data_IF_391651114753
#
_entry.id   IF_391651114753
#
_cell.length_a   1.000
_cell.length_b   1.000
_cell.length_c   1.000
_cell.angle_alpha   90.00
_cell.angle_beta   90.00
_cell.angle_gamma   90.00
#
_symmetry.space_group_name_H-M   'P 1'
#
loop_
_entity.id
_entity.type
_entity.pdbx_description
1 polymer ?
#
# COMPACT_ATOMS: atom_id res chain seq x y z
N UNK A 1 8.25 8.58 -23.66
CA UNK A 1 8.78 9.93 -22.92
C UNK A 1 9.92 8.35 -22.03
N UNK A 2 11.07 9.45 -21.29
CA UNK A 2 12.21 8.60 -20.66
C UNK A 2 11.43 8.61 -19.34
N UNK A 3 11.07 7.24 -18.71
CA UNK A 3 10.18 7.15 -17.08
C UNK A 3 11.87 7.50 -16.38
N UNK A 4 11.49 8.88 -15.78
CA UNK A 4 11.83 9.12 -14.52
C UNK A 4 11.91 8.05 -13.99
N UNK A 5 13.17 7.72 -13.15
CA UNK A 5 13.13 6.30 -12.16
C UNK A 5 11.91 7.07 -10.86
N UNK A 6 10.93 5.71 -10.62
CA UNK A 6 10.04 6.94 -9.15
C UNK A 6 11.41 6.87 -8.30
N UNK A 7 10.18 7.85 -7.57
CA UNK A 7 11.67 8.10 -6.62
C UNK A 7 11.03 6.51 -5.25
N UNK A 8 12.14 6.73 -4.47
CA UNK A 8 11.95 5.62 -3.25
C UNK A 8 11.38 6.54 -1.84
N UNK A 9 9.82 6.41 -1.47
CA UNK A 9 9.88 7.28 -0.46
C UNK A 9 10.62 6.81 0.75
N UNK A 10 10.97 8.04 1.78
CA UNK A 10 11.25 7.48 2.66
C UNK A 10 10.15 6.70 3.48
N UNK A 11 10.55 5.98 4.30
CA UNK A 11 10.09 4.89 5.77
C UNK A 11 10.72 5.10 7.00
N UNK A 12 9.81 5.66 7.90
CA UNK A 12 10.46 6.22 9.07
C UNK A 12 10.06 4.97 10.21
N UNK A 13 9.70 4.00 9.49
CA UNK A 13 9.75 2.82 10.38
C UNK A 13 10.80 1.32 10.55
N UNK A 14 11.69 2.26 9.35
CA UNK A 14 13.79 1.13 9.07
C UNK A 14 14.21 1.71 10.36
N UNK A 15 14.67 0.26 11.18
CA UNK A 15 15.71 0.52 11.82
C UNK A 15 17.47 -0.71 11.50
N UNK A 16 18.05 -0.34 12.22
CA UNK A 16 19.05 -1.24 11.90
C UNK A 16 19.13 -2.28 12.90
N UNK A 17 19.64 -3.66 12.00
CA UNK A 17 19.78 -5.15 12.33
C UNK A 17 20.94 -5.42 12.46
N UNK A 18 21.28 -5.70 14.27
CA UNK A 18 22.50 -6.52 14.36
C UNK A 18 23.42 -5.19 15.33
N UNK A 19 24.33 -5.78 15.52
CA UNK A 19 25.58 -4.92 16.59
C UNK A 19 25.96 -4.14 15.74
N UNK A 20 26.93 -4.47 14.58
CA UNK A 20 27.78 -3.85 13.97
C UNK A 20 27.16 -2.74 12.84
N UNK A 21 25.67 -3.09 12.36
CA UNK A 21 24.86 -1.49 11.62
C UNK A 21 24.49 -0.82 12.45
N UNK A 22 24.28 -1.35 13.54
CA UNK A 22 23.44 -0.46 15.17
C UNK A 22 24.32 0.69 15.56
N UNK A 23 26.01 0.22 15.84
CA UNK A 23 27.36 0.62 16.26
C UNK A 23 27.65 1.84 14.98
N UNK A 24 27.68 1.07 13.60
CA UNK A 24 28.32 2.28 12.65
C UNK A 24 27.14 3.07 12.48
N UNK A 25 25.62 3.43 12.55
CA UNK A 25 24.89 4.36 12.60
C UNK A 25 25.03 5.55 13.83
N UNK A 26 25.14 4.86 14.78
CA UNK A 26 25.72 5.66 15.95
C UNK A 26 26.62 6.18 15.93
N UNK A 27 28.01 5.48 15.64
CA UNK A 27 29.02 6.63 15.18
C UNK A 27 29.20 7.81 14.04
N UNK A 28 27.76 7.39 13.34
CA UNK A 28 27.36 8.91 12.00
C UNK A 28 26.33 9.72 12.93
N UNK A 29 25.65 9.33 13.83
CA UNK A 29 25.34 10.14 14.37
C UNK A 29 26.17 11.19 15.55
N UNK A 30 27.00 10.50 16.32
CA UNK A 30 28.03 11.40 16.52
C UNK A 30 29.08 11.95 16.23
N UNK A 31 29.16 11.82 14.78
CA UNK A 31 29.72 12.45 13.90
C UNK A 31 29.04 13.28 13.63
N UNK A 32 27.89 13.38 13.44
CA UNK A 32 27.02 14.46 12.69
C UNK A 32 26.71 15.59 13.97
N UNK A 33 26.81 15.25 15.31
CA UNK A 33 26.75 16.12 16.40
C UNK A 33 28.13 17.14 16.88
N UNK A 34 29.07 16.58 16.17
CA UNK A 34 30.66 16.73 16.66
C UNK A 34 30.31 17.57 15.34
N UNK A 35 29.98 17.81 14.15
CA UNK A 35 29.86 18.84 13.31
C UNK A 35 29.02 19.78 13.47
N UNK A 36 27.80 19.40 13.77
CA UNK A 36 27.06 20.69 14.50
C UNK A 36 27.35 21.44 15.29
N UNK A 37 28.41 20.88 16.53
CA UNK A 37 28.67 21.62 17.25
C UNK A 37 30.17 22.24 17.02
N UNK A 38 31.30 22.51 16.20
CA UNK A 38 32.25 22.71 15.65
C UNK A 38 31.23 23.83 14.66
N UNK A 39 30.78 23.90 13.90
CA UNK A 39 30.45 24.43 12.85
C UNK A 39 29.52 25.48 13.88
N UNK A 40 29.04 26.05 15.33
CA UNK A 40 28.30 26.41 15.53
C UNK A 40 26.85 27.03 14.97
N UNK A 41 26.10 26.04 14.14
CA UNK A 41 25.20 26.05 13.81
C UNK A 41 24.24 26.38 14.18
N UNK A 42 24.64 25.88 15.73
CA UNK A 42 23.28 26.34 16.46
C UNK A 42 23.77 26.99 18.10
N UNK A 43 22.60 28.16 18.39
CA UNK A 43 23.05 28.88 19.17
C UNK A 43 22.48 28.06 20.85
N UNK A 44 22.19 27.35 20.97
CA UNK A 44 21.53 26.61 22.06
C UNK A 44 22.04 25.03 22.01
N UNK A 45 22.70 24.34 23.03
CA UNK A 45 23.00 23.50 23.13
C UNK A 45 22.05 22.34 23.44
N UNK A 46 21.88 20.86 22.39
CA UNK A 46 20.53 20.06 22.50
C UNK A 46 20.29 19.55 23.70
N UNK A 47 18.69 19.26 24.00
CA UNK A 47 18.35 18.85 25.22
C UNK A 47 18.62 17.54 24.96
N UNK A 48 18.53 16.42 25.81
CA UNK A 48 18.81 15.25 26.00
C UNK A 48 17.43 14.16 24.97
N UNK A 49 16.40 14.97 25.48
CA UNK A 49 15.03 14.14 24.94
C UNK A 49 15.11 14.59 23.16
N UNK A 50 15.68 15.61 22.77
CA UNK A 50 16.18 15.76 21.36
C UNK A 50 17.06 15.06 20.67
N UNK A 51 17.95 15.05 21.55
CA UNK A 51 19.34 14.19 20.90
C UNK A 51 18.71 12.83 20.67
N UNK A 52 18.03 12.15 21.94
CA UNK A 52 17.72 10.99 21.66
C UNK A 52 16.71 10.52 20.65
N UNK A 53 15.83 11.82 19.86
CA UNK A 53 15.08 11.63 18.59
C UNK A 53 15.97 11.59 17.18
N UNK A 54 17.26 12.91 17.61
CA UNK A 54 18.09 12.81 16.59
C UNK A 54 18.24 11.60 16.39
N UNK A 55 18.76 10.75 17.34
CA UNK A 55 19.78 9.44 16.99
C UNK A 55 18.48 8.69 16.27
N UNK A 56 17.12 8.47 16.37
CA UNK A 56 16.04 7.69 15.94
C UNK A 56 16.09 8.15 14.26
N UNK A 57 16.52 9.50 13.78
CA UNK A 57 16.05 10.29 12.98
C UNK A 57 17.33 9.79 12.54
N UNK A 58 18.32 9.85 12.18
CA UNK A 58 19.72 9.38 11.80
C UNK A 58 19.92 8.02 11.48
N UNK A 59 19.33 7.01 12.42
CA UNK A 59 18.92 5.46 12.34
C UNK A 59 18.15 5.80 11.16
N UNK A 60 17.02 5.87 11.26
CA UNK A 60 15.94 5.35 10.11
C UNK A 60 16.58 5.80 8.68
N UNK A 61 17.21 7.37 8.50
CA UNK A 61 17.83 7.76 7.02
C UNK A 61 18.69 7.22 6.86
N UNK A 62 19.49 6.81 8.04
CA UNK A 62 20.74 5.56 7.55
C UNK A 62 20.10 4.58 6.66
N UNK A 63 19.36 3.52 7.19
CA UNK A 63 18.41 2.62 6.74
C UNK A 63 18.01 2.91 5.30
N UNK A 64 17.70 3.83 5.24
CA UNK A 64 16.74 4.43 4.01
C UNK A 64 18.18 4.37 3.16
N UNK A 65 19.21 4.99 2.95
CA UNK A 65 20.57 5.62 2.30
C UNK A 65 20.70 3.49 1.72
N UNK A 66 21.33 3.33 2.95
CA UNK A 66 21.19 1.31 2.84
C UNK A 66 20.70 1.13 1.52
N UNK A 67 19.28 0.98 1.84
CA UNK A 67 18.50 0.36 0.82
C UNK A 67 18.14 0.97 -0.39
N UNK A 68 18.37 2.55 -0.33
CA UNK A 68 18.37 2.80 -2.04
C UNK A 68 19.62 2.89 -2.37
N UNK A 69 20.89 2.57 -1.72
CA UNK A 69 22.16 1.55 -2.64
C UNK A 69 21.69 0.84 -2.91
N UNK A 70 20.88 -0.29 -2.32
CA UNK A 70 20.76 -1.55 -2.68
C UNK A 70 19.94 -1.33 -3.96
N UNK A 71 18.98 -0.57 -4.56
CA UNK A 71 18.44 -0.68 -6.01
C UNK A 71 19.12 -0.82 -6.53
N UNK A 72 20.54 -0.13 -6.59
CA UNK A 72 21.42 -0.01 -7.68
C UNK A 72 21.00 0.99 -8.54
N UNK A 73 19.39 1.49 -8.61
CA UNK A 73 19.22 2.39 -9.82
C UNK A 73 19.63 3.75 -9.18
N UNK A 74 19.21 4.44 -10.34
CA UNK A 74 19.76 5.81 -10.14
C UNK A 74 18.23 7.00 -9.34
N UNK A 75 17.73 5.86 -8.72
CA UNK A 75 16.30 6.77 -7.53
C UNK A 75 17.06 7.10 -6.96
N UNK A 76 16.23 8.34 -6.10
CA UNK A 76 16.28 9.47 -5.40
C UNK A 76 15.27 8.58 -3.72
N UNK A 77 16.34 9.21 -2.69
CA UNK A 77 15.30 9.30 -1.72
C UNK A 77 14.28 10.44 -1.29
N UNK A 78 12.92 10.39 -1.45
CA UNK A 78 12.37 11.26 -1.01
C UNK A 78 11.81 11.58 -0.20
N UNK A 79 12.19 12.58 0.42
CA UNK A 79 12.01 12.79 1.93
C UNK A 79 10.59 13.65 2.48
N UNK A 80 10.32 14.06 3.30
CA UNK A 80 9.14 14.97 3.61
C UNK A 80 9.79 15.75 4.27
N UNK A 81 9.60 17.12 3.85
CA UNK A 81 9.97 18.52 4.69
C UNK A 81 9.19 19.37 4.47
N UNK A 82 7.40 18.74 4.40
CA UNK A 82 5.86 19.65 4.23
C UNK A 82 5.81 19.42 6.00
N UNK A 83 5.82 20.63 6.22
CA UNK A 83 5.09 20.97 8.39
C UNK A 83 4.27 20.10 8.05
N UNK A 84 2.70 20.05 7.40
CA UNK A 84 1.57 18.97 7.62
C UNK A 84 2.64 17.49 7.82
N UNK A 85 3.40 17.07 7.15
CA UNK A 85 3.89 15.87 7.39
C UNK A 85 4.86 15.12 8.79
N UNK A 86 5.67 16.30 8.51
CA UNK A 86 6.60 16.16 9.99
C UNK A 86 5.85 16.09 11.09
N UNK A 87 4.79 17.06 11.46
CA UNK A 87 4.08 17.19 13.15
C UNK A 87 2.81 16.36 13.18
N UNK A 88 3.06 14.79 12.42
CA UNK A 88 1.94 14.44 12.71
C UNK A 88 2.04 13.51 13.70
N UNK A 89 3.14 13.83 14.57
CA UNK A 89 3.31 12.95 15.70
C UNK A 89 4.59 11.47 15.47
N UNK A 90 4.92 11.47 14.92
CA UNK A 90 6.28 10.10 14.36
C UNK A 90 7.68 10.82 15.51
N UNK A 91 7.57 10.18 16.04
CA UNK A 91 9.37 9.88 16.45
C UNK A 91 10.55 10.24 15.83
N UNK A 92 10.59 10.03 14.40
CA UNK A 92 10.87 10.39 13.40
C UNK A 92 11.20 11.54 12.72
N UNK A 93 9.94 11.80 12.95
CA UNK A 93 9.84 13.15 12.12
C UNK A 93 9.66 14.57 13.08
N UNK A 94 10.25 15.55 12.82
CA UNK A 94 10.54 16.89 13.14
C UNK A 94 11.94 17.54 13.12
N UNK A 95 12.03 18.77 13.99
CA UNK A 95 13.21 19.60 13.65
C UNK A 95 14.10 18.90 13.30
N UNK A 96 14.60 17.83 14.28
CA UNK A 96 15.41 16.74 14.39
C UNK A 96 16.02 16.08 13.45
N UNK A 97 15.01 15.48 12.09
CA UNK A 97 14.79 15.19 11.26
C UNK A 97 15.42 16.34 9.97
N UNK A 98 14.92 17.19 9.95
CA UNK A 98 15.39 18.05 9.21
C UNK A 98 16.63 18.86 9.37
N UNK A 99 17.22 18.37 11.06
CA UNK A 99 18.75 19.52 11.01
C UNK A 99 19.81 17.58 10.64
N UNK A 100 19.65 16.32 10.82
CA UNK A 100 20.13 15.41 10.13
C UNK A 100 20.22 15.59 8.96
N UNK A 101 19.36 16.03 7.76
CA UNK A 101 19.22 16.09 6.54
C UNK A 101 20.51 17.44 5.68
N UNK A 102 20.03 18.48 7.10
CA UNK A 102 21.21 19.28 6.63
C UNK A 102 22.38 19.04 6.91
N UNK A 103 23.02 18.77 7.83
CA UNK A 103 24.33 17.96 8.75
C UNK A 103 24.55 17.05 7.75
N UNK A 104 23.88 16.18 6.92
CA UNK A 104 24.53 14.71 6.33
C UNK A 104 25.16 16.07 5.00
N UNK A 105 24.33 17.02 4.34
CA UNK A 105 24.25 17.68 3.30
C UNK A 105 25.66 18.70 3.36
N UNK A 106 25.68 18.91 4.76
CA UNK A 106 26.65 19.86 5.08
C UNK A 106 28.14 19.19 4.89
N UNK A 107 28.05 18.02 5.39
CA UNK A 107 29.33 17.64 5.03
C UNK A 107 29.17 16.40 3.98
N UNK A 108 29.01 16.74 3.22
CA UNK A 108 28.88 16.16 1.58
C UNK A 108 28.41 14.93 1.48
N UNK A 109 28.00 13.96 2.66
CA UNK A 109 27.57 12.70 2.97
C UNK A 109 26.47 12.51 1.74
N UNK A 110 25.19 13.22 1.95
CA UNK A 110 24.04 13.26 0.87
C UNK A 110 24.34 14.51 0.10
N UNK A 111 23.75 14.56 -1.56
CA UNK A 111 23.47 15.31 -2.25
C UNK A 111 21.86 15.98 -1.90
N UNK A 112 21.69 17.28 -2.08
CA UNK A 112 20.09 17.71 -1.65
C UNK A 112 19.93 18.21 -3.33
N UNK A 113 18.78 17.16 -4.10
CA UNK A 113 18.20 17.20 -5.41
C UNK A 113 17.26 18.53 -5.11
N UNK A 114 15.82 18.29 -6.06
CA UNK A 114 14.69 19.41 -6.23
C UNK A 114 14.36 19.20 -4.74
N UNK A 115 14.63 20.57 -4.28
CA UNK A 115 13.62 20.93 -3.22
C UNK A 115 12.18 20.99 -3.25
N UNK A 116 11.15 20.34 -3.09
CA UNK A 116 9.52 20.70 -2.72
C UNK A 116 8.89 20.89 -4.43
N UNK A 117 9.45 20.12 -5.24
CA UNK A 117 9.22 20.78 -6.84
C UNK A 117 7.66 20.19 -7.32
N UNK A 118 6.90 20.84 -7.93
CA UNK A 118 5.70 20.32 -8.54
C UNK A 118 6.35 19.57 -9.80
N UNK A 119 5.64 18.50 -9.92
CA UNK A 119 5.55 17.82 -11.19
C UNK A 119 4.32 17.93 -12.07
N UNK A 120 3.44 18.67 -11.47
CA UNK A 120 2.22 19.48 -12.08
C UNK A 120 1.70 20.15 -11.35
N UNK A 121 0.63 21.47 -11.66
CA UNK A 121 0.09 22.21 -11.00
C UNK A 121 -0.37 22.12 -9.73
N UNK A 122 -1.06 20.66 -10.01
CA UNK A 122 -2.20 19.71 -8.33
C UNK A 122 -0.80 18.40 -7.94
N UNK A 123 0.37 18.32 -7.87
CA UNK A 123 1.04 17.38 -6.93
C UNK A 123 2.62 18.08 -6.96
N UNK A 124 3.03 18.27 -5.41
CA UNK A 124 3.76 18.58 -4.85
C UNK A 124 4.70 17.11 -4.34
N UNK A 125 5.90 17.36 -5.15
CA UNK A 125 6.64 16.30 -5.07
C UNK A 125 7.59 16.46 -3.16
N UNK A 126 7.54 15.32 -2.45
CA UNK A 126 8.92 15.55 -1.65
C UNK A 126 10.35 16.00 -2.23
N UNK A 127 11.29 16.51 -1.08
CA UNK A 127 12.67 16.54 -1.65
C UNK A 127 13.37 15.70 -1.60
N UNK A 128 14.09 15.54 -2.80
CA UNK A 128 14.73 14.22 -3.59
C UNK A 128 16.50 14.34 -2.72
N UNK A 129 16.41 13.50 -1.83
CA UNK A 129 18.31 13.14 -1.63
C UNK A 129 19.00 11.97 -2.14
N UNK A 130 20.03 12.19 -2.85
CA UNK A 130 21.10 11.28 -2.98
C UNK A 130 22.01 10.66 -2.41
N UNK A 131 23.01 9.66 -2.39
CA UNK A 131 24.04 9.18 -1.55
C UNK A 131 24.96 9.72 -2.33
N UNK A 132 26.04 10.23 -1.43
CA UNK A 132 27.63 10.47 -2.09
C UNK A 132 28.68 9.19 -1.73
N UNK A 133 29.35 9.19 -2.38
CA UNK A 133 30.55 8.19 -2.04
C UNK A 133 31.50 8.58 -0.72
N UNK A 134 31.34 9.39 -0.25
CA UNK A 134 31.85 9.27 1.03
C UNK A 134 31.06 9.06 1.76
N UNK A 135 29.60 8.60 1.52
CA UNK A 135 28.86 8.25 2.82
C UNK A 135 28.87 6.42 3.26
N UNK A 136 30.03 6.21 1.98
CA UNK A 136 30.75 4.88 2.26
C UNK A 136 31.54 4.63 3.46
N UNK A 137 32.43 5.56 3.83
CA UNK A 137 33.34 5.71 4.91
C UNK A 137 32.29 5.68 6.03
N UNK A 138 31.15 5.98 6.59
CA UNK A 138 30.21 5.93 7.48
C UNK A 138 29.55 4.60 7.33
N UNK A 139 28.72 3.97 6.39
CA UNK A 139 27.84 2.58 6.23
C UNK A 139 28.18 2.04 5.57
N UNK A 140 27.71 0.42 5.58
CA UNK A 140 28.10 -0.89 5.13
C UNK A 140 27.20 -0.35 3.65
N UNK A 141 28.01 0.11 2.56
CA UNK A 141 27.61 0.73 1.24
C UNK A 141 27.88 -0.24 0.06
N UNK A 142 29.08 -0.78 0.45
CA UNK A 142 29.66 -1.91 -0.74
C UNK A 142 30.11 -3.47 -0.21
N UNK A 143 29.17 -3.89 -0.61
CA UNK A 143 28.19 -4.45 -0.76
C UNK A 143 26.98 -3.49 0.03
N UNK A 144 26.12 -2.77 -0.19
CA UNK A 144 25.08 -2.70 0.50
C UNK A 144 23.89 -3.96 1.19
N UNK A 145 23.96 -4.10 2.62
CA UNK A 145 23.05 -5.61 2.65
C UNK A 145 21.96 -5.10 3.29
N UNK A 146 20.71 -5.17 2.18
CA UNK A 146 19.29 -4.67 2.84
C UNK A 146 18.85 -5.88 3.57
N UNK A 147 19.41 -6.69 4.26
CA UNK A 147 19.21 -7.46 5.53
C UNK A 147 18.93 -7.44 6.41
N UNK A 148 20.46 -6.08 6.68
CA UNK A 148 20.76 -5.41 7.69
C UNK A 148 19.65 -4.45 8.31
N UNK A 149 18.93 -4.19 7.62
CA UNK A 149 17.65 -3.89 7.91
C UNK A 149 16.58 -4.29 8.34
N UNK A 150 15.72 -3.81 9.03
CA UNK A 150 14.39 -4.40 9.35
C UNK A 150 13.12 -3.16 9.75
N UNK A 151 11.87 -3.51 9.44
CA UNK A 151 10.72 -2.28 9.89
C UNK A 151 10.01 -2.76 11.31
N UNK A 152 10.40 -2.04 12.58
CA UNK A 152 9.73 -2.08 13.02
C UNK A 152 7.87 -1.86 12.96
N UNK A 153 7.16 -2.30 13.84
CA UNK A 153 5.77 -2.13 13.61
C UNK A 153 5.42 -0.79 13.39
N UNK A 154 4.39 -0.23 12.77
CA UNK A 154 3.76 0.97 12.35
C UNK A 154 2.64 1.32 14.25
N UNK A 155 2.86 2.46 14.89
CA UNK A 155 1.19 1.84 15.89
C UNK A 155 0.49 2.42 15.44
N UNK A 156 0.25 3.01 13.99
CA UNK A 156 -1.20 3.42 13.53
C UNK A 156 -1.16 2.28 12.94
N UNK A 157 -2.18 1.28 13.18
CA UNK A 157 -2.89 0.20 12.33
C UNK A 157 -3.64 0.87 11.32
N UNK A 158 -4.84 2.02 12.27
CA UNK A 158 -6.20 2.40 11.56
C UNK A 158 -5.77 3.69 11.09
N UNK A 159 -5.91 3.98 9.77
CA UNK A 159 -5.94 5.14 8.94
C UNK A 159 -7.60 5.80 8.55
N UNK A 160 -8.18 6.82 9.32
CA UNK A 160 -9.54 7.24 8.86
C UNK A 160 -8.95 8.44 7.47
N UNK A 161 -9.16 8.65 6.17
CA UNK A 161 -8.62 9.68 5.41
C UNK A 161 -10.43 10.47 5.06
N UNK A 162 -10.26 11.73 4.55
CA UNK A 162 -11.08 12.69 4.53
C UNK A 162 -11.41 12.05 2.61
N UNK A 163 -12.50 12.80 2.27
CA UNK A 163 -12.69 12.96 0.97
C UNK A 163 -11.98 12.90 0.00
N UNK A 164 -11.79 13.14 -1.56
CA UNK A 164 -11.00 13.61 -2.00
C UNK A 164 -11.24 14.80 -2.19
N UNK A 165 -10.43 15.58 -2.34
CA UNK A 165 -10.20 17.09 -3.00
C UNK A 165 -10.66 17.04 -4.45
N UNK A 166 -10.77 18.19 -4.64
CA UNK A 166 -10.60 18.75 -6.29
C UNK A 166 -9.59 18.37 -7.08
N UNK A 167 -8.38 17.85 -6.14
CA UNK A 167 -6.89 17.50 -6.29
C UNK A 167 -6.65 16.04 -6.75
N UNK A 168 -7.66 15.39 -5.70
CA UNK A 168 -7.86 13.67 -5.86
C UNK A 168 -7.22 13.24 -4.28
N UNK A 169 -6.47 14.32 -3.70
CA UNK A 169 -5.90 13.60 -2.62
C UNK A 169 -7.03 13.98 -1.16
N UNK A 170 -6.22 13.07 -0.20
CA UNK A 170 -7.30 12.65 0.79
C UNK A 170 -6.42 12.61 2.00
N UNK A 171 -6.08 13.75 2.68
CA UNK A 171 -5.50 14.09 4.73
C UNK A 171 -6.36 12.98 4.80
N UNK A 172 -5.10 12.57 5.97
CA UNK A 172 -5.55 11.57 7.27
C UNK A 172 -6.47 12.80 7.94
N UNK A 173 -7.38 12.02 9.16
CA UNK A 173 -8.12 12.93 9.72
C UNK A 173 -7.64 11.96 11.21
N UNK A 174 -7.64 12.70 12.25
CA UNK A 174 -7.56 12.76 13.80
C UNK A 174 -9.22 12.60 14.30
N UNK A 175 -8.83 10.94 14.87
CA UNK A 175 -10.04 10.78 15.66
C UNK A 175 -9.60 10.36 16.82
N UNK A 176 -11.16 10.47 18.23
CA UNK A 176 -10.87 9.87 19.11
C UNK A 176 -10.55 8.18 19.05
N UNK A 177 -10.04 7.73 19.71
CA UNK A 177 -10.23 5.73 19.91
C UNK A 177 -12.05 5.62 20.59
N UNK A 178 -12.43 4.57 19.99
CA UNK A 178 -13.31 4.30 20.19
C UNK A 178 -13.50 2.57 20.24
N UNK A 179 -14.51 1.76 20.47
CA UNK A 179 -14.62 0.05 21.02
C UNK A 179 -14.14 -0.35 19.38
N UNK A 180 -14.83 0.76 18.64
CA UNK A 180 -15.10 0.37 16.98
C UNK A 180 -13.51 0.55 16.22
N UNK A 181 -12.79 1.69 16.43
CA UNK A 181 -11.67 1.21 16.41
C UNK A 181 -10.27 0.65 16.86
N UNK A 182 -10.32 0.39 17.78
CA UNK A 182 -9.94 -0.49 19.12
C UNK A 182 -10.28 -1.92 18.26
N UNK A 183 -11.42 -2.40 17.72
CA UNK A 183 -11.45 -3.66 17.30
C UNK A 183 -10.70 -3.47 16.00
N UNK A 184 -11.20 -3.23 15.15
CA UNK A 184 -10.27 -2.70 13.59
C UNK A 184 -8.90 -3.00 13.69
N UNK A 185 -8.16 -1.98 14.99
CA UNK A 185 -6.69 -1.89 15.45
C UNK A 185 -6.49 -3.12 16.03
N UNK A 186 -6.98 -3.69 16.72
CA UNK A 186 -6.75 -5.36 16.93
C UNK A 186 -7.00 -6.52 16.07
N UNK A 187 -7.90 -6.88 14.98
CA UNK A 187 -7.95 -7.39 14.15
C UNK A 187 -6.62 -6.91 13.15
N UNK A 188 -6.34 -5.59 12.80
CA UNK A 188 -4.87 -5.49 12.02
C UNK A 188 -3.59 -5.86 12.63
N UNK A 189 -3.59 -6.03 14.29
CA UNK A 189 -2.48 -6.47 14.97
C UNK A 189 -2.15 -7.89 14.68
N UNK A 190 -3.23 -8.78 15.08
CA UNK A 190 -3.69 -10.13 15.10
C UNK A 190 -2.89 -10.79 13.60
N UNK A 191 -3.53 -9.93 12.45
CA UNK A 191 -3.19 -10.27 10.99
C UNK A 191 -1.24 -10.02 11.07
N UNK A 192 -1.20 -8.51 11.24
CA UNK A 192 0.08 -8.29 11.40
C UNK A 192 1.56 -9.41 12.59
N UNK A 193 0.80 -9.79 13.96
CA UNK A 193 1.52 -10.56 14.30
C UNK A 193 1.71 -12.24 13.53
N UNK A 194 0.65 -12.87 13.03
CA UNK A 194 0.98 -14.02 12.31
C UNK A 194 1.78 -13.46 10.77
N UNK A 195 1.93 -12.30 10.25
CA UNK A 195 2.38 -12.76 8.98
C UNK A 195 4.06 -11.92 9.55
N UNK A 196 4.17 -11.26 10.48
CA UNK A 196 5.62 -11.26 11.10
C UNK A 196 6.14 -12.41 11.46
N UNK A 197 5.78 -13.81 11.80
CA UNK A 197 6.71 -14.65 12.00
C UNK A 197 6.45 -15.71 10.95
N UNK A 198 5.50 -15.56 9.64
CA UNK A 198 5.30 -16.48 8.98
C UNK A 198 6.86 -16.43 7.37
N UNK A 199 7.48 -18.15 7.31
CA UNK A 199 8.21 -18.12 6.23
C UNK A 199 7.68 -17.03 4.37
N UNK A 200 8.48 -15.51 4.62
CA UNK A 200 7.68 -15.61 3.00
C UNK A 200 9.12 -15.13 2.58
N UNK A 201 9.15 -15.39 1.30
CA UNK A 201 10.25 -14.82 0.64
C UNK A 201 10.24 -14.43 -1.16
N UNK A 202 11.09 -13.80 -1.35
CA UNK A 202 11.04 -13.62 -2.76
C UNK A 202 12.31 -13.80 -3.89
N UNK A 203 12.00 -14.21 -4.37
CA UNK A 203 13.12 -15.42 -5.51
C UNK A 203 13.67 -14.23 -6.39
N UNK A 204 15.12 -14.48 -6.54
CA UNK A 204 15.78 -13.12 -7.35
C UNK A 204 16.11 -12.30 -6.98
N UNK A 205 15.52 -11.57 -5.93
CA UNK A 205 16.18 -10.14 -5.07
C UNK A 205 17.69 -10.08 -5.32
N UNK A 206 18.28 -11.37 -4.71
CA UNK A 206 19.51 -10.85 -4.49
C UNK A 206 20.62 -10.64 -5.91
N UNK A 207 20.43 -11.54 -6.86
CA UNK A 207 20.81 -11.06 -8.65
C UNK A 207 20.30 -9.87 -8.78
N UNK A 208 19.35 -9.49 -8.87
CA UNK A 208 18.72 -8.32 -9.44
C UNK A 208 18.58 -6.73 -8.69
N UNK A 209 19.21 -6.85 -6.95
CA UNK A 209 18.98 -5.74 -6.72
C UNK A 209 17.43 -5.38 -5.89
N UNK A 210 17.01 -4.53 -4.95
CA UNK A 210 15.89 -4.41 -4.81
C UNK A 210 15.33 -3.45 -5.62
N UNK A 211 13.89 -3.53 -5.83
CA UNK A 211 12.87 -3.00 -6.91
C UNK A 211 12.27 -1.91 -6.11
N UNK A 212 12.18 -0.83 -6.23
CA UNK A 212 10.67 0.00 -6.08
C UNK A 212 9.50 -0.34 -6.31
N UNK A 213 8.41 -0.69 -5.72
CA UNK A 213 6.61 -1.31 -6.29
C UNK A 213 6.36 0.25 -6.45
N UNK A 214 5.12 0.00 -6.72
CA UNK A 214 4.30 1.61 -7.36
C UNK A 214 3.64 2.30 -6.51
N UNK A 215 3.98 2.01 -4.95
CA UNK A 215 3.60 2.78 -4.12
C UNK A 215 4.98 3.82 -3.11
N UNK A 216 6.31 3.51 -4.34
CA UNK A 216 7.11 4.01 -3.96
C UNK A 216 8.37 3.41 -2.62
N UNK A 217 7.75 2.45 -2.25
CA UNK A 217 8.45 1.89 -1.24
C UNK A 217 9.20 0.36 -1.84
N UNK A 218 10.30 0.15 -1.29
CA UNK A 218 10.77 -1.02 -1.63
C UNK A 218 10.16 -2.35 -1.24
N UNK A 219 10.38 -3.05 -2.43
CA UNK A 219 9.99 -4.56 -2.41
C UNK A 219 10.48 -5.45 -1.72
N UNK A 220 10.48 -5.62 -0.18
CA UNK A 220 11.16 -6.29 0.24
C UNK A 220 10.44 -7.64 1.41
N UNK A 221 10.82 -8.54 1.85
CA UNK A 221 10.19 -9.53 2.72
C UNK A 221 10.03 -8.93 4.18
N UNK A 222 10.63 -8.30 4.35
CA UNK A 222 9.99 -7.71 6.20
C UNK A 222 9.21 -6.52 6.01
N UNK A 223 8.63 -6.20 4.42
CA UNK A 223 7.51 -5.35 4.63
C UNK A 223 6.21 -5.62 4.66
N UNK A 224 5.96 -6.16 5.83
CA UNK A 224 4.59 -6.79 5.67
C UNK A 224 3.81 -6.57 7.17
N UNK A 225 4.16 -5.39 7.58
CA UNK A 225 3.11 -4.43 8.17
C UNK A 225 2.08 -4.16 7.79
N UNK A 226 0.75 -4.30 7.94
CA UNK A 226 -0.24 -3.77 7.26
C UNK A 226 -1.42 -2.50 8.06
N UNK A 227 -1.90 -2.09 7.28
CA UNK A 227 -2.81 -0.97 8.25
C UNK A 227 -3.95 -1.25 7.40
N UNK A 228 -5.24 -0.33 7.95
CA UNK A 228 -6.24 -0.84 7.78
C UNK A 228 -6.58 0.74 7.19
N UNK A 229 -7.18 1.15 6.10
CA UNK A 229 -7.72 2.28 5.25
C UNK A 229 -9.12 2.73 5.27
N UNK A 230 -9.50 3.61 5.91
CA UNK A 230 -11.09 3.73 5.73
C UNK A 230 -10.95 5.34 5.26
N UNK A 231 -12.29 5.31 4.21
CA UNK A 231 -12.18 6.92 3.43
C UNK A 231 -13.32 7.69 3.53
N UNK A 232 -13.61 9.29 3.27
CA UNK A 232 -14.42 9.47 3.20
C UNK A 232 -15.07 10.20 4.84
N UNK A 233 -14.14 10.10 5.40
CA UNK A 233 -14.37 11.12 7.37
C UNK A 233 -15.23 9.94 8.16
N UNK A 234 -15.56 8.63 7.71
CA UNK A 234 -16.50 7.31 7.96
C UNK A 234 -15.86 6.19 8.28
N UNK A 235 -16.34 5.28 9.08
CA UNK A 235 -16.00 3.94 9.02
C UNK A 235 -16.55 2.53 8.78
N UNK A 236 -17.54 3.50 7.62
CA UNK A 236 -18.61 2.81 6.48
C UNK A 236 -18.16 2.52 5.65
N UNK A 237 -17.15 3.44 4.75
CA UNK A 237 -16.54 3.32 3.26
C UNK A 237 -14.91 2.88 3.53
N UNK A 238 -14.55 1.91 2.99
CA UNK A 238 -13.42 1.61 2.66
C UNK A 238 -12.80 0.53 3.29
N UNK A 239 -11.71 0.98 4.22
CA UNK A 239 -11.08 -0.59 4.76
C UNK A 239 -9.96 -1.64 4.67
N UNK A 240 -9.94 -0.85 3.51
CA UNK A 240 -8.83 -2.10 2.55
C UNK A 240 -7.58 -1.71 3.42
N UNK A 241 -6.73 -3.39 3.53
CA UNK A 241 -5.33 -2.99 4.30
C UNK A 241 -4.06 -3.00 2.98
N UNK A 242 -3.74 -2.09 3.56
CA UNK A 242 -2.57 -1.36 3.15
C UNK A 242 -1.19 -1.74 3.53
N UNK A 243 0.23 -1.72 3.07
CA UNK A 243 1.41 -1.69 3.07
C UNK A 243 2.06 -2.78 3.03
N UNK A 244 1.40 -4.08 3.01
CA UNK A 244 2.63 -4.85 2.83
C UNK A 244 3.27 -4.98 1.01
N UNK A 245 4.59 -5.27 1.27
CA UNK A 245 5.15 -5.46 -0.22
C UNK A 245 4.41 -5.99 -1.33
N UNK A 246 3.78 -6.93 -1.09
CA UNK A 246 3.18 -8.02 -2.27
C UNK A 246 1.79 -6.70 -3.04
N UNK A 247 1.39 -5.81 -2.38
CA UNK A 247 0.15 -4.79 -2.51
C UNK A 247 0.88 -4.31 -3.54
N UNK A 248 1.86 -4.04 -3.57
CA UNK A 248 2.65 -2.98 -4.37
C UNK A 248 3.29 -3.67 -5.38
N UNK A 249 3.97 -4.60 -5.52
CA UNK A 249 4.47 -5.44 -6.31
C UNK A 249 3.20 -5.50 -7.92
N UNK A 250 4.03 -5.62 -8.98
CA UNK A 250 3.10 -5.89 -10.15
C UNK A 250 2.72 -7.03 -10.50
N UNK A 251 1.56 -7.60 -10.79
CA UNK A 251 1.27 -8.91 -10.74
C UNK A 251 2.08 -9.57 -11.57
N UNK A 252 2.72 -9.43 -13.23
CA UNK A 252 3.52 -10.68 -13.66
C UNK A 252 4.47 -10.54 -12.38
N UNK A 253 4.80 -9.77 -11.34
CA UNK A 253 6.39 -10.15 -10.54
C UNK A 253 5.84 -10.84 -9.39
N UNK A 254 4.18 -11.43 -9.24
CA UNK A 254 4.10 -11.96 -7.63
C UNK A 254 4.78 -13.64 -7.87
N UNK A 255 4.55 -13.70 -8.56
CA UNK A 255 5.33 -15.07 -8.88
C UNK A 255 6.31 -15.91 -8.31
N UNK A 256 6.91 -14.34 -7.78
CA UNK A 256 8.42 -14.95 -7.00
C UNK A 256 8.11 -14.69 -5.85
N UNK A 257 6.69 -15.10 -5.37
CA UNK A 257 6.28 -14.86 -3.53
C UNK A 257 6.86 -16.09 -3.69
N UNK A 258 8.05 -16.59 -2.22
CA UNK A 258 7.43 -18.07 -1.89
C UNK A 258 6.92 -17.74 -0.29
N UNK A 259 5.83 -18.92 -0.22
CA UNK A 259 5.19 -18.98 1.13
C UNK A 259 5.53 -20.53 1.72
N UNK A 260 6.08 -20.48 2.66
CA UNK A 260 6.78 -21.64 3.30
C UNK A 260 7.26 -22.37 2.56
N UNK A 261 8.02 -21.54 1.82
CA UNK A 261 8.74 -22.41 0.50
C UNK A 261 8.45 -22.73 -0.73
N UNK A 262 6.92 -22.40 -0.69
CA UNK A 262 6.29 -22.94 -1.81
C UNK A 262 6.12 -21.90 -2.85
N UNK A 263 5.80 -22.14 -4.18
CA UNK A 263 5.27 -21.31 -4.34
C UNK A 263 3.47 -20.83 -4.39
N UNK A 264 3.20 -19.61 -4.89
CA UNK A 264 2.20 -18.57 -4.09
C UNK A 264 0.94 -19.16 -5.15
N UNK A 265 -0.26 -19.16 -5.01
CA UNK A 265 -2.04 -19.10 -5.81
C UNK A 265 -2.57 -17.91 -5.46
N UNK A 266 -2.83 -17.27 -6.02
CA UNK A 266 -4.08 -16.41 -6.06
C UNK A 266 -5.53 -16.66 -6.12
N UNK A 267 -6.50 -16.63 -4.58
CA UNK A 267 -7.40 -17.28 -4.78
C UNK A 267 -8.23 -16.09 -4.75
N UNK A 268 -9.42 -15.89 -5.42
CA UNK A 268 -9.89 -14.70 -5.89
C UNK A 268 -11.66 -14.63 -5.87
N UNK A 269 -12.33 -13.79 -5.26
CA UNK A 269 -13.75 -13.77 -5.70
C UNK A 269 -14.06 -13.10 -7.15
N UNK A 270 -14.70 -13.95 -8.06
CA UNK A 270 -15.15 -13.60 -9.12
C UNK A 270 -16.53 -12.24 -9.07
N UNK A 271 -15.68 -11.28 -9.28
CA UNK A 271 -16.56 -9.83 -10.30
C UNK A 271 -17.46 -10.16 -8.58
N UNK A 272 -16.57 -9.42 -7.46
CA UNK A 272 -17.67 -9.21 -5.98
C UNK A 272 -18.36 -8.26 -5.68
N UNK A 273 -18.10 -6.90 -6.86
CA UNK A 273 -18.88 -5.84 -6.13
C UNK A 273 -20.37 -5.77 -7.18
N UNK A 274 -20.21 -6.01 -8.01
CA UNK A 274 -21.99 -6.26 -8.41
C UNK A 274 -22.37 -7.86 -8.16
N UNK A 275 -21.87 -8.75 -7.50
CA UNK A 275 -22.21 -9.76 -6.74
C UNK A 275 -23.20 -9.13 -5.35
N UNK A 276 -22.45 -8.63 -5.19
CA UNK A 276 -22.34 -7.99 -3.48
C UNK A 276 -24.04 -6.57 -4.04
N UNK A 277 -23.86 -6.45 -5.24
CA UNK A 277 -25.07 -5.05 -5.60
C UNK A 277 -26.44 -5.96 -5.75
N UNK A 278 -25.98 -7.28 -6.36
CA UNK A 278 -27.34 -8.27 -5.99
C UNK A 278 -28.13 -8.65 -4.68
N UNK A 279 -26.86 -9.27 -4.21
CA UNK A 279 -26.96 -9.35 -2.79
C UNK A 279 -27.80 -8.12 -1.87
N UNK A 280 -27.59 -6.68 -1.75
CA UNK A 280 -28.06 -5.94 -1.58
C UNK A 280 -29.12 -5.28 -2.01
N UNK A 281 -29.83 -5.86 -2.83
CA UNK A 281 -30.97 -5.69 -3.64
C UNK A 281 -31.79 -6.97 -3.50
N UNK A 282 -31.49 -7.68 -2.39
CA UNK A 282 -32.15 -9.07 -2.33
C UNK A 282 -32.75 -9.81 -3.61
N UNK A 283 -31.57 -9.66 -4.61
CA UNK A 283 -32.02 -10.41 -6.13
C UNK A 283 -30.99 -11.57 -6.25
N UNK A 284 -31.83 -12.49 -6.70
CA UNK A 284 -30.51 -13.28 -7.68
C UNK A 284 -29.68 -13.13 -8.29
N UNK A 285 -28.20 -14.06 -7.84
CA UNK A 285 -27.13 -13.77 -8.40
C UNK A 285 -27.04 -14.15 -9.66
N UNK A 286 -26.69 -13.64 -10.80
CA UNK A 286 -27.04 -14.27 -12.44
C UNK A 286 -25.60 -15.21 -12.39
N UNK A 287 -25.58 -16.51 -13.22
CA UNK A 287 -24.95 -17.07 -13.31
C UNK A 287 -23.74 -16.38 -14.82
N UNK A 288 -23.03 -16.99 -14.92
CA UNK A 288 -21.59 -16.49 -16.37
C UNK A 288 -20.76 -15.13 -15.47
N UNK A 289 -20.82 -14.41 -16.67
CA UNK A 289 -19.97 -13.22 -16.37
C UNK A 289 -21.17 -12.13 -16.51
N UNK A 290 -20.81 -11.63 -15.44
CA UNK A 290 -21.57 -10.14 -15.26
C UNK A 290 -20.91 -9.02 -16.27
N UNK A 291 -19.81 -8.77 -16.34
CA UNK A 291 -19.08 -7.67 -17.69
C UNK A 291 -19.68 -8.16 -18.86
N UNK A 292 -19.97 -9.41 -19.39
CA UNK A 292 -20.35 -10.32 -20.48
C UNK A 292 -21.70 -8.66 -21.20
N UNK A 293 -21.87 -8.15 -21.62
CA UNK A 293 -23.07 -7.16 -21.94
C UNK A 293 -23.73 -7.75 -23.17
N UNK A 294 -22.89 -7.65 -24.39
CA UNK A 294 -23.13 -8.18 -25.14
C UNK A 294 -23.06 -9.38 -25.82
N UNK A 295 -22.83 -10.41 -24.74
CA UNK A 295 -22.94 -12.22 -24.88
C UNK A 295 -22.81 -12.35 -25.94
N UNK A 296 -21.21 -12.28 -25.95
CA UNK A 296 -19.88 -12.68 -27.14
C UNK A 296 -18.67 -12.16 -26.76
N UNK A 297 -18.71 -11.34 -25.50
CA UNK A 297 -17.40 -10.90 -24.92
C UNK A 297 -16.60 -9.92 -25.43
N UNK A 298 -17.33 -9.20 -26.52
CA UNK A 298 -17.08 -8.01 -27.26
C UNK A 298 -17.25 -7.06 -26.11
N UNK A 299 -16.60 -5.43 -25.76
CA UNK A 299 -16.72 -4.66 -24.77
C UNK A 299 -16.38 -5.18 -23.32
N UNK A 300 -16.32 -6.25 -22.94
CA UNK A 300 -16.31 -6.47 -21.27
C UNK A 300 -15.46 -5.99 -20.86
N UNK A 301 -14.28 -5.48 -20.77
CA UNK A 301 -13.08 -4.99 -20.52
C UNK A 301 -13.75 -3.33 -20.05
N UNK A 302 -14.58 -3.00 -20.77
CA UNK A 302 -15.44 -1.29 -21.06
C UNK A 302 -16.49 -1.37 -20.14
N UNK A 303 -17.08 -2.82 -20.18
CA UNK A 303 -18.55 -2.64 -19.31
C UNK A 303 -18.25 -2.85 -18.11
N UNK A 304 -16.95 -3.83 -17.47
CA UNK A 304 -16.46 -3.74 -16.30
C UNK A 304 -15.94 -2.47 -15.85
N UNK A 305 -15.60 -1.26 -16.17
CA UNK A 305 -14.84 0.14 -16.03
C UNK A 305 -16.32 0.61 -15.94
N UNK A 306 -16.92 0.64 -16.71
CA UNK A 306 -18.38 1.75 -16.69
C UNK A 306 -19.30 0.93 -15.45
N UNK A 307 -19.32 -0.45 -15.60
CA UNK A 307 -20.30 -0.45 -14.14
C UNK A 307 -19.47 -0.31 -12.78
N UNK A 308 -18.33 -1.10 -12.79
CA UNK A 308 -17.53 0.26 -11.23
C UNK A 308 -17.54 1.31 -11.08
N UNK A 309 -17.44 2.41 -12.45
CA UNK A 309 -17.67 4.10 -12.76
C UNK A 309 -19.27 3.84 -11.90
N UNK A 310 -20.14 3.56 -12.57
CA UNK A 310 -21.40 3.70 -12.17
C UNK A 310 -21.92 2.83 -10.53
N UNK A 311 -21.51 2.02 -10.20
CA UNK A 311 -21.31 1.88 -8.39
C UNK A 311 -20.88 2.79 -7.25
N UNK A 312 -20.00 3.48 -7.91
CA UNK A 312 -19.19 4.15 -7.53
C UNK A 312 -19.29 5.71 -7.25
N UNK A 313 -20.18 6.09 -8.49
CA UNK A 313 -20.51 7.70 -8.40
C UNK A 313 -21.93 7.61 -7.54
N UNK A 314 -22.18 9.16 -7.30
CA UNK A 314 -23.36 9.97 -6.07
C UNK A 314 -24.20 10.31 -7.69
N UNK A 315 -24.29 10.64 -8.65
CA UNK A 315 -24.80 10.46 -9.59
C UNK A 315 -24.77 10.16 -11.28
N UNK A 316 -25.24 10.50 -11.66
CA UNK A 316 -25.33 9.84 -13.50
C UNK A 316 -24.30 10.19 -14.02
N UNK A 317 -23.58 9.73 -14.81
CA UNK A 317 -22.05 10.00 -15.61
C UNK A 317 -22.16 10.82 -16.71
N UNK A 318 -21.40 12.20 -16.84
CA UNK A 318 -21.72 13.09 -17.88
C UNK A 318 -20.79 12.67 -18.66
N UNK A 319 -19.47 11.80 -18.21
CA UNK A 319 -18.24 11.91 -19.43
C UNK A 319 -18.05 9.95 -19.22
N UNK A 320 -17.37 9.79 -20.10
CA UNK A 320 -16.71 8.30 -20.11
C UNK A 320 -15.69 8.01 -19.06
N UNK A 321 -16.11 6.96 -18.13
CA UNK A 321 -14.65 6.60 -17.23
C UNK A 321 -13.41 6.69 -17.95
N UNK A 322 -11.99 6.76 -17.18
CA UNK A 322 -10.68 7.07 -18.19
C UNK A 322 -10.20 5.78 -18.78
N UNK A 323 -10.46 5.90 -19.96
CA UNK A 323 -10.35 5.31 -21.23
C UNK A 323 -10.86 4.26 -21.25
N UNK A 324 -12.17 4.23 -20.92
CA UNK A 324 -13.25 3.44 -21.05
C UNK A 324 -14.00 2.89 -22.41
N UNK A 325 -14.31 4.29 -23.07
CA UNK A 325 -15.16 4.40 -24.53
C UNK A 325 -14.11 3.32 -25.41
N UNK A 326 -12.52 3.26 -25.54
CA UNK A 326 -12.02 2.42 -26.50
C UNK A 326 -12.39 1.03 -26.32
N UNK A 327 -13.01 0.44 -25.14
CA UNK A 327 -12.95 -0.74 -25.21
C UNK A 327 -14.43 -0.97 -26.04
N UNK A 328 -15.08 -0.10 -25.91
CA UNK A 328 -16.87 -0.38 -26.73
C UNK A 328 -16.52 -0.45 -28.32
N UNK A 329 -17.86 -1.08 -29.29
CA UNK A 329 -18.23 -1.01 -30.48
C UNK A 329 -18.20 0.59 -30.86
N UNK A 330 -17.63 0.75 -32.18
CA UNK A 330 -17.82 1.86 -32.76
C UNK A 330 -18.92 2.51 -32.96
N UNK A 331 -19.33 3.36 -32.70
CA UNK A 331 -20.85 4.02 -32.62
C UNK A 331 -21.65 4.07 -31.39
N UNK A 332 -21.08 3.64 -30.08
CA UNK A 332 -21.64 3.51 -29.08
C UNK A 332 -21.55 4.66 -27.81
N UNK A 333 -22.10 5.80 -27.72
CA UNK A 333 -22.23 6.54 -26.74
C UNK A 333 -22.09 6.06 -25.37
N UNK A 334 -21.96 6.76 -24.20
CA UNK A 334 -22.15 6.62 -23.35
C UNK A 334 -23.57 6.17 -22.47
N UNK A 335 -24.33 7.00 -23.22
CA UNK A 335 -25.67 7.00 -22.98
C UNK A 335 -26.48 5.39 -23.52
N UNK A 336 -26.19 5.26 -24.33
CA UNK A 336 -26.83 3.54 -24.85
C UNK A 336 -26.03 2.84 -23.95
N UNK A 337 -24.62 2.80 -23.99
CA UNK A 337 -23.93 1.95 -22.85
C UNK A 337 -24.52 1.78 -21.32
N UNK A 338 -24.94 3.00 -21.28
CA UNK A 338 -25.32 2.71 -19.18
C UNK A 338 -26.60 2.09 -19.70
N UNK A 339 -27.55 2.50 -20.69
CA UNK A 339 -28.85 1.76 -20.69
C UNK A 339 -28.38 0.50 -21.04
N UNK A 340 -27.50 -0.01 -21.84
CA UNK A 340 -27.56 -1.49 -21.81
C UNK A 340 -27.03 -2.27 -21.10
N UNK A 341 -26.36 -1.86 -20.19
CA UNK A 341 -25.94 -2.27 -18.59
C UNK A 341 -26.97 -2.20 -18.30
N UNK A 342 -27.57 -0.91 -17.60
CA UNK A 342 -28.60 -0.92 -16.74
C UNK A 342 -29.66 -2.12 -17.14
N UNK A 343 -30.15 -2.24 -18.53
CA UNK A 343 -30.98 -3.39 -18.88
C UNK A 343 -30.24 -4.70 -18.90
N UNK A 344 -29.23 -4.89 -18.76
CA UNK A 344 -28.68 -6.32 -18.51
C UNK A 344 -28.58 -6.69 -16.87
N UNK A 345 -28.69 -5.50 -16.00
CA UNK A 345 -28.47 -5.76 -14.96
C UNK A 345 -29.90 -5.18 -14.11
N UNK A 346 -31.48 -5.06 -14.95
CA UNK A 346 -32.44 -4.32 -14.21
C UNK A 346 -32.19 -4.70 -12.63
N UNK A 347 -31.96 -6.00 -12.30
CA UNK A 347 -32.60 -6.14 -10.73
C UNK A 347 -31.48 -4.70 -9.89
N UNK A 348 -30.38 -4.82 -10.45
CA UNK A 348 -28.85 -3.75 -9.20
C UNK A 348 -29.33 -2.16 -9.95
N UNK A 349 -29.90 -2.15 -11.21
CA UNK A 349 -29.73 -0.49 -12.20
C UNK A 349 -30.35 0.96 -11.31
N UNK A 350 -31.44 0.03 -10.40
CA UNK A 350 -31.30 1.42 -8.92
C UNK A 350 -30.35 1.79 -8.57
N UNK A 351 -29.42 0.90 -8.12
CA UNK A 351 -28.68 0.96 -7.25
C UNK A 351 -27.36 1.87 -7.37
N UNK A 352 -27.07 2.41 -9.23
CA UNK A 352 -26.47 2.98 -9.81
C UNK A 352 -26.30 4.58 -9.71
N UNK A 353 -25.01 4.85 -9.45
CA UNK A 353 -25.21 6.52 -8.71
C UNK A 353 -25.47 7.01 -7.66
N UNK A 354 -25.41 6.04 -6.69
CA UNK A 354 -25.99 6.21 -5.51
C UNK A 354 -24.50 6.43 -4.25
N UNK A 355 -23.74 5.89 -5.25
CA UNK A 355 -22.40 6.07 -4.02
C UNK A 355 -22.50 4.24 -3.36
N UNK A 356 -22.49 3.53 -4.03
CA UNK A 356 -22.79 2.06 -3.35
C UNK A 356 -21.32 1.64 -2.92
N UNK A 357 -20.58 2.14 -3.80
CA UNK A 357 -18.50 1.33 -4.24
C UNK A 357 -18.05 1.18 -2.88
N UNK A 358 -18.05 2.65 -2.00
CA UNK A 358 -17.52 2.53 -0.96
C UNK A 358 -17.84 2.05 0.22
N UNK A 359 -18.83 1.19 0.08
CA UNK A 359 -19.59 0.45 1.28
C UNK A 359 -19.53 -1.21 0.89
N UNK A 360 -19.46 -1.30 -0.75
CA UNK A 360 -19.44 -2.59 -0.68
C UNK A 360 -17.30 -2.80 -1.04
N UNK A 361 -16.72 -1.99 -0.94
CA UNK A 361 -15.02 -2.12 -0.36
C UNK A 361 -15.47 -2.10 1.16
N UNK A 362 -16.11 -1.73 1.94
CA UNK A 362 -16.25 -2.15 3.78
C UNK A 362 -16.95 -3.61 3.82
N UNK A 363 -17.32 -3.98 3.05
CA UNK A 363 -18.01 -5.18 3.20
C UNK A 363 -16.80 -6.09 3.01
N UNK A 364 -16.16 -5.87 1.47
CA UNK A 364 -15.26 -6.59 1.28
C UNK A 364 -14.05 -6.98 2.10
N UNK A 365 -13.48 -5.49 2.69
CA UNK A 365 -12.66 -5.69 3.93
C UNK A 365 -13.29 -6.48 4.94
N UNK A 366 -14.11 -6.40 5.33
CA UNK A 366 -14.66 -6.90 6.57
C UNK A 366 -14.59 -8.48 6.20
N UNK A 367 -15.05 -9.03 5.03
CA UNK A 367 -14.99 -10.39 4.27
C UNK A 367 -13.37 -11.08 4.33
N UNK A 368 -12.55 -10.00 4.02
CA UNK A 368 -11.46 -10.17 3.68
C UNK A 368 -10.59 -10.60 5.29
N UNK A 369 -10.94 -10.04 6.32
CA UNK A 369 -10.41 -10.29 7.74
C UNK A 369 -10.88 -10.82 8.26
N UNK A 370 -12.47 -11.56 8.20
CA UNK A 370 -12.46 -12.76 8.38
C UNK A 370 -12.11 -14.02 7.52
N UNK A 371 -11.79 -13.87 6.38
CA UNK A 371 -10.93 -15.08 5.86
C UNK A 371 -9.60 -15.42 6.23
N UNK A 372 -8.60 -14.13 6.56
CA UNK A 372 -7.71 -14.12 7.29
C UNK A 372 -7.23 -14.59 8.44
N UNK A 373 -8.26 -14.46 9.39
CA UNK A 373 -8.67 -14.81 10.88
C UNK A 373 -9.20 -16.34 10.50
N UNK A 374 -9.39 -16.71 9.80
CA UNK A 374 -9.78 -17.97 9.76
C UNK A 374 -9.00 -18.88 9.13
N UNK A 375 -7.76 -18.53 8.69
CA UNK A 375 -6.93 -19.17 7.35
C UNK A 375 -5.94 -19.08 8.72
N UNK A 376 -5.55 -18.12 9.22
CA UNK A 376 -4.66 -18.06 9.88
C UNK A 376 -4.94 -19.38 11.72
N UNK A 377 -6.36 -19.44 11.97
CA UNK A 377 -6.62 -20.00 12.83
C UNK A 377 -6.15 -21.52 12.55
N UNK A 378 -6.45 -21.98 10.79
CA UNK A 378 -5.96 -22.73 10.75
C UNK A 378 -4.37 -23.75 10.37
N UNK A 379 -3.64 -22.21 10.89
CA UNK A 379 -1.85 -22.21 10.41
C UNK A 379 -1.96 -21.98 8.99
N UNK A 380 -2.77 -21.80 7.99
CA UNK A 380 -2.50 -21.55 6.83
C UNK A 380 -2.19 -19.90 6.78
N UNK A 381 -0.39 -19.59 5.84
CA UNK A 381 -0.38 -17.95 5.92
C UNK A 381 -1.26 -17.72 4.29
N UNK A 382 -1.59 -16.47 4.64
CA UNK A 382 -2.83 -15.65 3.45
C UNK A 382 -2.22 -14.42 3.55
N UNK A 383 -1.84 -13.81 2.17
CA UNK A 383 -1.68 -12.34 2.21
C UNK A 383 -2.76 -12.00 1.63
N UNK A 384 -3.04 -10.59 2.12
CA UNK A 384 -4.64 -9.99 1.48
C UNK A 384 -3.81 -9.15 0.55
N UNK A 385 -4.98 -9.51 -0.67
CA UNK A 385 -4.44 -8.47 -1.94
C UNK A 385 -6.50 -8.35 -2.57
N UNK A 386 -6.49 -6.86 -1.74
CA UNK A 386 -8.43 -6.61 -2.23
C UNK A 386 -9.23 -7.74 -1.52
N UNK A 387 -9.94 -8.31 -2.81
CA UNK A 387 -11.02 -9.08 -2.84
C UNK A 387 -10.38 -10.50 -3.13
N UNK A 388 -8.99 -10.95 -3.24
CA UNK A 388 -8.05 -11.79 -3.02
C UNK A 388 -7.49 -11.85 -1.79
N UNK A 389 -6.25 -13.93 -1.96
CA UNK A 389 -5.70 -13.95 -1.10
C UNK A 389 -4.78 -14.48 -2.19
N UNK A 390 -3.14 -14.40 -1.19
CA UNK A 390 -2.04 -15.13 -1.84
C UNK A 390 -1.84 -16.03 -0.69
N UNK A 391 -1.95 -17.79 -1.09
CA UNK A 391 -1.29 -18.48 -0.15
C UNK A 391 -0.65 -19.52 -0.80
N UNK A 392 -0.08 -20.33 -0.39
CA UNK A 392 1.23 -21.50 -0.74
C UNK A 392 0.65 -22.63 -1.82
N UNK A 393 0.51 -22.83 -2.94
CA UNK A 393 -0.45 -24.05 -3.76
C UNK A 393 -1.00 -24.71 -3.06
N UNK A 394 -0.22 -25.51 -2.42
CA UNK A 394 -1.00 -26.52 -1.62
C UNK A 394 -1.74 -26.04 -0.83
N UNK A 395 -2.20 -24.75 -0.32
CA UNK A 395 -3.17 -24.76 0.67
C UNK A 395 -4.57 -23.50 -0.17
N UNK A 396 -4.23 -23.51 -1.63
CA UNK A 396 -5.33 -23.32 -2.31
C UNK A 396 -6.97 -23.31 -2.40
N UNK A 397 -7.15 -24.51 -2.14
CA UNK A 397 -8.15 -25.51 -1.81
C UNK A 397 -8.84 -25.02 -0.57
N UNK A 398 -8.10 -24.71 0.45
CA UNK A 398 -8.53 -24.97 1.86
C UNK A 398 -8.79 -23.33 1.39
N UNK A 399 -8.13 -22.11 1.44
CA UNK A 399 -8.43 -20.70 0.66
C UNK A 399 -9.66 -20.67 0.35
N UNK A 400 -9.66 -21.79 -0.69
CA UNK A 400 -11.38 -21.25 -1.97
C UNK A 400 -12.28 -21.79 -1.21
N UNK A 401 -12.06 -22.95 -0.18
CA UNK A 401 -13.22 -23.49 0.54
C UNK A 401 -14.06 -22.55 1.28
N UNK A 402 -12.49 -21.42 2.31
CA UNK A 402 -12.64 -20.40 3.34
C UNK A 402 -13.35 -19.38 2.97
N UNK A 403 -13.04 -18.62 1.71
CA UNK A 403 -13.55 -17.74 1.21
C UNK A 403 -15.12 -18.10 0.65
N UNK A 404 -15.26 -19.15 0.23
CA UNK A 404 -16.72 -20.03 -0.15
C UNK A 404 -17.93 -19.60 1.06
N UNK A 405 -17.13 -20.14 2.37
CA UNK A 405 -17.89 -20.34 3.13
C UNK A 405 -18.56 -18.53 3.77
N UNK A 406 -16.76 -17.78 4.21
CA UNK A 406 -17.30 -16.28 4.78
C UNK A 406 -18.35 -15.82 3.72
N UNK A 407 -18.60 -15.87 1.98
CA UNK A 407 -19.26 -15.28 1.53
C UNK A 407 -20.56 -15.68 1.53
N UNK A 408 -20.73 -17.05 1.65
CA UNK A 408 -22.12 -17.57 2.52
C UNK A 408 -22.44 -16.90 3.42
N UNK A 409 -21.90 -16.71 4.37
CA UNK A 409 -22.34 -16.30 5.93
C UNK A 409 -22.51 -14.58 6.12
N UNK A 410 -21.69 -13.66 4.75
CA UNK A 410 -22.26 -12.32 5.01
C UNK A 410 -23.42 -12.43 4.09
N UNK A 411 -22.93 -12.88 2.69
CA UNK A 411 -24.37 -12.87 1.59
C UNK A 411 -25.83 -13.51 1.87
N UNK A 412 -25.87 -14.62 2.48
CA UNK A 412 -26.76 -15.56 2.72
C UNK A 412 -26.95 -16.18 1.31
N UNK A 413 -25.96 -15.91 0.53
CA UNK A 413 -26.16 -17.03 -1.00
C UNK A 413 -25.00 -17.49 -1.02
N UNK A 414 -25.54 -19.00 -1.51
CA UNK A 414 -23.88 -19.71 -1.86
C UNK A 414 -23.42 -19.63 -3.18
N UNK A 415 -23.55 -18.70 -3.96
CA UNK A 415 -23.33 -18.33 -5.15
C UNK A 415 -21.71 -17.56 -5.46
N UNK A 416 -21.12 -17.35 -4.20
CA UNK A 416 -19.76 -17.08 -4.11
C UNK A 416 -19.24 -17.83 -5.09
N UNK A 417 -18.17 -17.25 -6.53
CA UNK A 417 -17.53 -17.97 -7.50
C UNK A 417 -16.13 -17.47 -6.81
N UNK A 418 -15.74 -18.07 -6.42
CA UNK A 418 -14.38 -18.30 -6.21
C UNK A 418 -13.38 -18.71 -6.94
N UNK A 419 -12.28 -18.22 -7.76
CA UNK A 419 -11.48 -18.64 -8.64
C UNK A 419 -10.25 -18.76 -8.07
N UNK A 420 -9.44 -19.79 -8.15
CA UNK A 420 -7.92 -20.22 -8.36
C UNK A 420 -7.03 -19.69 -9.53
N UNK A 421 -6.13 -18.90 -8.92
CA UNK A 421 -4.79 -19.23 -9.82
C UNK A 421 -3.53 -19.56 -9.79
N UNK A 422 -2.59 -20.04 -10.91
CA UNK A 422 -1.69 -20.53 -10.61
C UNK A 422 -0.20 -19.56 -11.29
N UNK A 423 0.04 -18.23 -10.86
CA UNK A 423 0.83 -17.27 -11.15
C UNK A 423 2.43 -18.45 -12.07
N UNK A 424 2.53 -18.60 -13.13
CA UNK A 424 3.68 -19.15 -14.19
C UNK A 424 4.99 -17.87 -13.95
#
# INVERSE_FOLDING_TARGET
>A
MPSHPQPMMFDSQLRAKGAELQAAVRRLADTLLAHEAASGSRTRARKEADTAKFYVAVEALACNLILLKATGSNSKLAVPRSHAVIWQGNTVLGQHFLAAIDLLSAMGLIAEGRRGYRISDRSKMPSLVETRERLADHLPLTPPDWRAVHQIDDPVLVILREGKDADGNAGAIAYRESAQSKKFANQVRRINKFLREANIQVTGQDASGLVVGKDGQVIAPYRRSLKRIFNNGTWQHGGRLAGGFWLSMQRAERHRIRIDGQRMAEVDYRQLFPRLAYVRADAPQPEGDLYDVFGNGTGRDGCKKLMNALLFAKAPLRNWPEDTHRHFPDGINLRTAVEMLAAKHAPIAHLFGKGLGFQLMRIESDMLIEVLTELSAAGVTALPLHDAVLVAEPHAGVAQETMGAVFQRWSRSPCAIVSVKFPQ
#
